data_IF_870522111623
#
_entry.id   IF_870522111623
#
_cell.length_a   1.000
_cell.length_b   1.000
_cell.length_c   1.000
_cell.angle_alpha   90.00
_cell.angle_beta   90.00
_cell.angle_gamma   90.00
#
_symmetry.space_group_name_H-M   'P 1'
#
loop_
_entity.id
_entity.type
_entity.pdbx_description
1 polymer ?
#
# COMPACT_ATOMS: atom_id res chain seq x y z
N UNK A 1 14.11 -9.57 14.17
CA UNK A 1 13.26 -10.08 13.32
C UNK A 1 11.83 -9.16 13.08
N UNK A 2 11.68 -8.47 12.34
CA UNK A 2 10.37 -7.50 12.19
C UNK A 2 9.15 -8.60 11.73
N UNK A 3 8.22 -8.51 12.10
CA UNK A 3 7.18 -9.29 11.88
C UNK A 3 5.84 -8.48 11.41
N UNK A 4 4.78 -8.18 11.04
CA UNK A 4 3.58 -7.86 11.11
C UNK A 4 2.81 -8.17 12.36
N UNK A 5 2.02 -7.15 12.98
CA UNK A 5 1.20 -6.82 14.24
C UNK A 5 0.78 -7.80 14.26
N UNK A 6 -0.40 -8.08 14.12
CA UNK A 6 -1.40 -8.70 13.91
C UNK A 6 -1.30 -10.20 13.79
N UNK A 7 0.07 -10.79 12.76
CA UNK A 7 0.43 -12.46 12.85
C UNK A 7 1.04 -12.45 13.73
N UNK A 8 1.82 -11.19 14.52
CA UNK A 8 2.85 -11.99 15.83
C UNK A 8 2.22 -12.30 17.27
N UNK A 9 0.70 -11.10 17.03
CA UNK A 9 -0.02 -11.18 18.00
C UNK A 9 -0.77 -12.77 17.87
N UNK A 10 -1.33 -12.84 17.15
CA UNK A 10 -2.38 -14.17 17.06
C UNK A 10 -0.85 -15.82 17.39
N UNK A 11 0.12 -15.23 16.86
CA UNK A 11 1.12 -16.81 17.56
C UNK A 11 1.16 -16.69 18.50
N UNK A 12 1.30 -15.05 19.22
CA UNK A 12 1.76 -15.42 20.92
C UNK A 12 0.91 -16.11 21.49
N UNK A 13 -0.97 -15.55 20.91
CA UNK A 13 -1.98 -16.01 21.55
C UNK A 13 -2.11 -17.50 21.34
N UNK A 14 -1.97 -18.23 20.37
CA UNK A 14 -2.21 -19.51 19.88
C UNK A 14 -0.96 -20.52 21.26
N UNK A 15 0.24 -19.51 20.97
CA UNK A 15 0.67 -20.02 21.88
C UNK A 15 0.60 -20.59 23.69
N UNK A 16 0.20 -19.64 24.21
CA UNK A 16 -0.56 -19.19 25.14
C UNK A 16 -1.76 -20.28 24.94
N UNK A 17 -2.69 -20.19 24.57
CA UNK A 17 -3.91 -21.11 24.45
C UNK A 17 -3.26 -22.36 24.08
N UNK A 18 -2.44 -22.94 23.34
CA UNK A 18 -2.07 -24.20 23.42
C UNK A 18 -1.25 -24.48 24.31
N UNK A 19 -1.02 -23.86 25.60
CA UNK A 19 -0.09 -24.68 26.67
C UNK A 19 1.66 -24.65 26.10
N UNK A 20 2.18 -23.80 24.70
CA UNK A 20 3.58 -24.28 24.52
C UNK A 20 4.33 -22.61 24.87
N UNK A 21 5.68 -23.63 24.81
CA UNK A 21 6.56 -21.97 25.03
C UNK A 21 6.25 -20.92 24.33
N UNK A 22 6.82 -19.84 24.80
CA UNK A 22 6.63 -18.58 23.96
C UNK A 22 7.96 -18.73 22.80
N UNK A 23 7.53 -19.32 22.08
CA UNK A 23 8.43 -19.25 20.95
C UNK A 23 8.86 -18.27 19.27
N UNK A 24 10.21 -17.94 18.84
CA UNK A 24 10.32 -16.94 17.44
C UNK A 24 9.45 -18.09 16.17
N UNK A 25 8.50 -17.34 16.04
CA UNK A 25 7.54 -18.18 14.52
C UNK A 25 8.82 -19.04 13.53
N UNK A 26 10.10 -18.31 13.33
CA UNK A 26 10.91 -18.80 12.45
C UNK A 26 12.09 -19.54 13.07
N UNK A 27 12.32 -18.98 13.83
CA UNK A 27 13.92 -19.80 14.12
C UNK A 27 13.76 -20.70 15.05
N UNK A 28 12.02 -20.87 16.07
CA UNK A 28 11.69 -21.97 17.01
C UNK A 28 12.64 -21.68 18.60
N UNK A 29 13.56 -20.31 18.76
CA UNK A 29 13.77 -20.45 19.66
C UNK A 29 13.16 -19.37 20.66
N UNK A 30 13.40 -19.78 21.91
CA UNK A 30 12.76 -19.72 23.28
C UNK A 30 12.84 -18.29 23.82
N UNK A 31 11.68 -17.13 24.01
CA UNK A 31 11.45 -15.94 23.75
C UNK A 31 11.67 -15.49 25.47
N UNK A 32 12.26 -14.77 25.49
CA UNK A 32 12.07 -14.18 27.25
C UNK A 32 10.53 -13.73 27.26
N UNK A 33 9.96 -12.67 26.32
CA UNK A 33 9.01 -11.86 26.52
C UNK A 33 8.16 -11.71 25.17
N UNK A 34 6.93 -11.40 25.58
CA UNK A 34 5.98 -11.09 24.55
C UNK A 34 6.05 -9.66 23.84
N UNK A 35 6.80 -9.09 24.21
CA UNK A 35 6.60 -7.62 24.37
C UNK A 35 7.04 -6.96 22.39
N UNK A 36 6.09 -6.11 22.16
CA UNK A 36 6.37 -5.88 20.79
C UNK A 36 6.93 -4.66 20.85
N UNK A 37 8.15 -4.56 20.09
CA UNK A 37 8.84 -2.99 19.64
C UNK A 37 8.36 -2.60 18.18
N UNK A 38 7.54 -1.96 17.99
CA UNK A 38 7.90 -0.73 16.60
C UNK A 38 8.56 -0.75 15.84
N UNK A 39 8.79 -1.02 14.70
CA UNK A 39 10.08 -0.93 13.77
C UNK A 39 9.59 0.32 13.33
N UNK A 40 9.92 1.30 13.65
CA UNK A 40 9.45 3.15 13.06
C UNK A 40 10.10 3.32 11.69
N UNK A 41 11.42 2.77 11.57
CA UNK A 41 12.01 2.97 10.30
C UNK A 41 11.21 1.84 9.12
N UNK A 42 10.82 0.95 9.16
CA UNK A 42 10.34 0.53 8.46
C UNK A 42 8.76 0.85 8.15
N UNK A 43 7.97 0.94 9.57
CA UNK A 43 6.34 2.05 9.14
C UNK A 43 6.80 3.05 8.71
N UNK A 44 7.44 3.89 8.64
CA UNK A 44 7.94 5.24 7.62
C UNK A 44 8.33 4.68 6.82
N UNK A 45 9.29 4.30 5.97
CA UNK A 45 9.16 3.68 4.95
C UNK A 45 7.87 3.23 4.01
N UNK A 46 7.16 2.28 4.67
CA UNK A 46 5.92 2.08 4.45
C UNK A 46 4.98 3.15 4.07
N UNK A 47 5.16 3.77 4.90
CA UNK A 47 3.63 4.88 5.01
C UNK A 47 4.25 6.08 3.78
N UNK A 48 5.47 6.09 3.28
CA UNK A 48 6.22 6.89 2.14
C UNK A 48 6.03 6.70 1.01
N UNK A 49 6.24 4.85 1.15
CA UNK A 49 6.25 4.28 -0.20
C UNK A 49 4.56 4.19 -0.91
N UNK A 50 3.79 4.40 0.18
CA UNK A 50 2.63 3.98 -0.22
C UNK A 50 2.13 5.58 0.00
N UNK A 51 1.87 6.65 -0.13
CA UNK A 51 1.63 8.20 -0.41
C UNK A 51 2.38 8.54 -1.58
N UNK A 52 3.52 7.70 -1.79
CA UNK A 52 4.18 7.84 -3.46
C UNK A 52 3.41 7.43 -4.37
N UNK A 53 3.33 6.01 -4.18
CA UNK A 53 2.45 4.83 -5.09
C UNK A 53 0.94 5.37 -4.91
N UNK A 54 -0.12 5.88 -4.20
CA UNK A 54 -1.15 6.81 -4.49
C UNK A 54 -0.83 7.64 -5.04
N UNK A 55 0.00 8.84 -5.12
CA UNK A 55 -0.27 10.13 -5.82
C UNK A 55 0.19 9.70 -7.10
N UNK A 56 1.61 8.62 -7.53
CA UNK A 56 1.13 7.69 -8.55
C UNK A 56 0.14 7.51 -9.65
N UNK A 57 -0.61 6.77 -8.70
CA UNK A 57 -2.07 6.36 -8.98
C UNK A 57 -2.90 7.36 -9.32
N UNK A 58 -3.09 8.60 -9.01
CA UNK A 58 -3.76 9.76 -9.21
C UNK A 58 -3.27 10.46 -10.32
N UNK A 59 -2.53 10.87 -10.72
CA UNK A 59 -1.72 11.02 -12.12
C UNK A 59 -1.82 10.40 -13.31
N UNK A 60 -1.68 9.22 -13.17
CA UNK A 60 -2.39 8.12 -14.17
C UNK A 60 -3.56 8.49 -14.17
N UNK A 61 -3.76 8.18 -13.57
CA UNK A 61 -6.25 7.88 -13.69
C UNK A 61 -6.64 9.60 -13.80
N UNK A 62 -5.85 10.82 -13.65
CA UNK A 62 -5.91 12.42 -14.27
C UNK A 62 -5.65 12.32 -15.74
N UNK A 63 -4.38 11.79 -16.00
CA UNK A 63 -4.12 12.18 -17.06
C UNK A 63 -4.96 11.08 -17.92
N UNK A 64 -5.65 9.40 -17.97
CA UNK A 64 -6.27 8.77 -18.35
C UNK A 64 -7.42 9.21 -19.10
N UNK A 65 -8.04 10.13 -18.12
CA UNK A 65 -9.49 10.95 -17.80
C UNK A 65 -8.85 11.92 -18.99
N UNK A 66 -8.22 12.71 -18.92
CA UNK A 66 -7.59 14.34 -19.62
C UNK A 66 -7.39 13.21 -21.02
N UNK A 67 -6.78 12.21 -21.50
CA UNK A 67 -6.49 11.63 -23.21
C UNK A 67 -7.92 11.24 -23.51
N UNK A 68 -9.32 11.20 -22.78
CA UNK A 68 -10.37 10.75 -23.61
C UNK A 68 -11.32 11.89 -23.47
N UNK A 69 -10.78 13.37 -23.32
CA UNK A 69 -11.26 14.95 -23.51
C UNK A 69 -11.67 14.66 -24.78
N UNK A 70 -13.35 15.06 -25.27
CA UNK A 70 -13.50 15.26 -26.30
C UNK A 70 -13.05 16.44 -27.36
N UNK A 71 -12.55 17.02 -26.25
CA UNK A 71 -12.36 18.57 -26.41
C UNK A 71 -11.34 19.16 -27.32
N UNK A 72 -10.33 18.02 -27.75
CA UNK A 72 -9.35 18.17 -29.08
C UNK A 72 -10.36 17.79 -29.89
N UNK A 73 -11.17 16.78 -30.35
CA UNK A 73 -12.29 16.00 -31.31
C UNK A 73 -12.96 17.38 -31.79
N UNK A 74 -13.94 17.66 -30.87
CA UNK A 74 -14.75 18.53 -30.57
C UNK A 74 -13.92 19.93 -31.71
N UNK A 75 -12.86 20.81 -30.91
CA UNK A 75 -12.57 22.04 -31.35
C UNK A 75 -11.75 21.31 -32.56
N UNK A 76 -11.63 20.23 -33.32
CA UNK A 76 -11.53 19.97 -34.94
C UNK A 76 -12.32 19.63 -35.45
N UNK A 77 -13.56 19.26 -35.17
CA UNK A 77 -14.71 19.11 -35.70
C UNK A 77 -15.06 20.54 -36.02
N UNK A 78 -15.37 21.51 -35.19
CA UNK A 78 -15.73 22.86 -35.14
C UNK A 78 -14.99 23.49 -36.41
N UNK A 79 -13.75 22.97 -36.23
CA UNK A 79 -12.71 24.09 -37.10
C UNK A 79 -12.83 23.25 -38.58
N UNK A 80 -13.61 22.15 -38.77
CA UNK A 80 -13.90 21.10 -40.32
C UNK A 80 -15.15 21.80 -40.65
N UNK A 81 -15.65 22.22 -39.71
CA UNK A 81 -17.07 22.97 -40.26
C UNK A 81 -17.31 24.81 -40.66
N UNK A 82 -16.21 25.34 -40.08
CA UNK A 82 -16.24 26.50 -40.27
C UNK A 82 -15.08 26.63 -41.28
N UNK A 83 -14.21 26.07 -41.89
CA UNK A 83 -13.44 26.27 -42.91
C UNK A 83 -14.41 25.42 -44.47
N UNK A 84 -15.55 25.11 -44.31
CA UNK A 84 -16.40 24.63 -45.59
C UNK A 84 -17.22 25.15 -45.76
N UNK A 85 -17.23 27.40 -45.12
CA UNK A 85 -18.14 28.12 -45.79
C UNK A 85 -16.87 29.26 -46.20
#
# INVERSE_FOLDING_TARGET
QTFEREAIEKWFKECRESGRKLVCPLTLRELKSAELNPSMALRNTIEEWTARNEAAQLDMARRSLNTGSPEKETLQALRAYTNDC
#
